data_IF_791728738477
#
_entry.id   IF_791728738477
#
_cell.length_a   1.000
_cell.length_b   1.000
_cell.length_c   1.000
_cell.angle_alpha   90.00
_cell.angle_beta   90.00
_cell.angle_gamma   90.00
#
_symmetry.space_group_name_H-M   'P 1'
#
loop_
_entity.id
_entity.type
_entity.pdbx_description
1 polymer ?
#
# COMPACT_ATOMS: atom_id res chain seq x y z
N UNK A 1 -25.05 25.78 -72.57
CA UNK A 1 -25.40 25.97 -70.99
C UNK A 1 -25.51 25.34 -69.83
N UNK A 2 -24.23 25.31 -69.21
CA UNK A 2 -23.36 24.28 -68.53
C UNK A 2 -23.52 24.95 -66.77
N UNK A 3 -24.55 24.05 -65.89
CA UNK A 3 -24.60 24.33 -64.58
C UNK A 3 -24.34 24.01 -63.96
N UNK A 4 -22.89 24.92 -62.70
CA UNK A 4 -22.50 23.77 -61.97
C UNK A 4 -23.02 23.57 -60.37
N UNK A 5 -22.78 22.49 -60.25
CA UNK A 5 -23.16 21.38 -59.27
C UNK A 5 -22.31 22.27 -58.03
N UNK A 6 -22.69 22.97 -56.89
CA UNK A 6 -22.59 23.37 -55.61
C UNK A 6 -22.61 22.21 -54.78
N UNK A 7 -21.55 21.16 -54.10
CA UNK A 7 -21.45 20.12 -53.28
C UNK A 7 -21.33 21.26 -51.80
N UNK A 8 -22.55 21.12 -51.42
CA UNK A 8 -22.76 21.20 -50.29
C UNK A 8 -22.15 20.48 -49.19
N UNK A 9 -20.74 21.15 -48.65
CA UNK A 9 -20.19 20.03 -47.32
C UNK A 9 -20.73 20.53 -46.32
N UNK A 10 -21.68 19.56 -45.79
CA UNK A 10 -21.74 19.85 -43.87
C UNK A 10 -21.03 18.91 -43.35
N UNK A 11 -20.34 20.26 -42.32
CA UNK A 11 -19.51 20.01 -41.69
C UNK A 11 -19.91 19.96 -40.14
N UNK A 12 -20.37 18.68 -40.15
CA UNK A 12 -21.02 18.32 -38.32
C UNK A 12 -19.82 18.43 -37.74
N UNK A 13 -19.92 19.52 -37.02
CA UNK A 13 -19.11 19.72 -35.32
C UNK A 13 -19.53 18.87 -34.43
N UNK A 14 -19.03 17.63 -34.65
CA UNK A 14 -19.30 17.27 -33.17
C UNK A 14 -18.73 17.96 -31.81
N UNK A 15 -19.49 18.72 -31.51
CA UNK A 15 -19.33 19.09 -30.27
C UNK A 15 -18.65 18.35 -28.85
N UNK A 16 -17.24 17.81 -28.86
CA UNK A 16 -17.05 16.96 -27.76
C UNK A 16 -17.25 18.02 -26.82
N UNK A 17 -18.35 17.71 -26.13
CA UNK A 17 -18.32 18.31 -24.72
C UNK A 17 -16.86 18.02 -23.53
N UNK A 18 -15.82 18.52 -23.02
CA UNK A 18 -15.29 18.51 -22.49
C UNK A 18 -15.76 16.99 -21.45
N UNK A 19 -14.84 16.41 -21.40
CA UNK A 19 -15.52 14.69 -20.71
C UNK A 19 -15.28 15.66 -19.01
N UNK A 20 -16.36 15.37 -18.33
CA UNK A 20 -15.97 15.92 -17.05
C UNK A 20 -15.34 15.09 -16.24
N UNK A 21 -14.09 15.59 -15.98
CA UNK A 21 -13.25 14.98 -15.39
C UNK A 21 -13.33 14.20 -13.70
N UNK A 22 -14.03 14.90 -13.31
CA UNK A 22 -14.81 15.00 -12.20
C UNK A 22 -15.50 13.60 -11.93
N UNK A 23 -16.11 12.94 -10.61
CA UNK A 23 -17.08 12.09 -10.21
C UNK A 23 -18.22 12.50 -10.13
N UNK A 24 -19.34 12.01 -10.90
CA UNK A 24 -20.65 12.01 -10.80
C UNK A 24 -20.85 12.26 -9.48
N UNK A 25 -22.07 12.68 -9.23
CA UNK A 25 -22.93 13.29 -8.10
C UNK A 25 -23.07 12.50 -7.19
N UNK A 26 -23.82 11.18 -8.03
CA UNK A 26 -24.51 10.06 -7.66
C UNK A 26 -23.16 9.08 -7.32
N UNK A 27 -21.69 8.79 -7.54
CA UNK A 27 -20.70 8.09 -7.05
C UNK A 27 -20.18 8.93 -5.90
N UNK A 28 -20.02 9.98 -6.02
CA UNK A 28 -19.75 10.79 -4.67
C UNK A 28 -20.70 10.56 -3.88
N UNK A 29 -21.77 10.47 -3.48
CA UNK A 29 -22.80 10.42 -2.29
C UNK A 29 -22.69 8.61 -1.91
N UNK A 30 -22.47 7.74 -3.24
CA UNK A 30 -22.60 6.72 -2.97
C UNK A 30 -21.43 6.39 -1.95
N UNK A 31 -20.21 6.36 -2.81
CA UNK A 31 -18.61 6.32 -1.86
C UNK A 31 -18.93 6.76 -0.51
N UNK A 32 -19.55 8.44 -0.40
CA UNK A 32 -19.36 8.97 0.98
C UNK A 32 -19.95 7.78 1.96
N UNK A 33 -21.19 7.52 1.20
CA UNK A 33 -22.45 7.02 2.43
C UNK A 33 -21.57 5.28 3.05
N UNK A 34 -20.83 4.85 2.19
CA UNK A 34 -19.68 3.69 2.17
C UNK A 34 -18.69 3.87 3.22
N UNK A 35 -18.22 5.28 3.19
CA UNK A 35 -17.08 5.50 3.87
C UNK A 35 -17.41 5.99 5.32
N UNK A 36 -16.40 5.75 6.42
CA UNK A 36 -16.56 5.78 7.80
C UNK A 36 -14.76 6.37 8.53
N UNK A 37 -15.08 7.22 9.47
CA UNK A 37 -14.28 7.79 10.33
C UNK A 37 -13.69 6.18 11.22
N UNK A 38 -12.62 6.39 11.26
CA UNK A 38 -11.89 5.03 12.44
C UNK A 38 -11.19 6.07 13.61
N UNK A 39 -12.10 5.73 14.71
CA UNK A 39 -11.30 6.25 15.97
C UNK A 39 -10.86 5.10 16.69
N UNK A 40 -9.48 5.52 17.22
CA UNK A 40 -9.26 4.45 18.06
C UNK A 40 -8.87 5.40 19.45
N UNK A 41 -9.23 4.66 20.75
CA UNK A 41 -9.37 5.37 21.91
C UNK A 41 -9.92 6.73 21.79
N UNK A 42 -11.22 6.89 21.58
CA UNK A 42 -11.55 8.25 21.07
C UNK A 42 -11.00 9.22 20.33
N UNK A 43 -10.27 8.95 19.40
CA UNK A 43 -8.93 9.85 18.94
C UNK A 43 -9.39 9.41 17.23
N UNK A 44 -9.81 10.40 16.79
CA UNK A 44 -10.54 10.13 15.08
C UNK A 44 -8.27 9.95 14.59
N UNK A 45 -8.21 8.75 14.34
CA UNK A 45 -7.13 8.36 13.55
C UNK A 45 -7.07 7.85 12.31
N UNK A 46 -8.00 7.91 11.43
CA UNK A 46 -7.75 7.89 10.32
C UNK A 46 -9.49 7.72 9.38
N UNK A 47 -9.21 6.93 8.39
CA UNK A 47 -10.94 6.04 7.55
C UNK A 47 -10.86 5.22 6.91
N UNK A 48 -11.69 4.78 6.62
CA UNK A 48 -12.44 3.44 6.06
C UNK A 48 -13.18 3.25 5.07
N UNK A 49 -13.85 1.90 5.19
CA UNK A 49 -15.24 1.90 3.80
C UNK A 49 -15.71 0.46 4.24
N UNK A 50 -17.04 0.17 4.18
CA UNK A 50 -17.75 -0.67 3.99
C UNK A 50 -17.11 -1.61 3.03
N UNK A 51 -17.06 -2.97 3.08
CA UNK A 51 -16.62 -3.73 2.02
C UNK A 51 -17.23 -5.16 2.43
N UNK A 52 -17.42 -6.41 1.09
CA UNK A 52 -18.03 -7.46 1.47
C UNK A 52 -17.01 -8.33 1.04
N UNK A 53 -17.00 -9.64 1.38
CA UNK A 53 -16.76 -10.86 1.05
C UNK A 53 -17.28 -11.69 0.39
N UNK A 54 -16.65 -12.65 -0.16
CA UNK A 54 -17.76 -13.32 -1.83
C UNK A 54 -18.87 -14.13 -0.83
N UNK A 55 -18.73 -14.31 0.10
CA UNK A 55 -20.00 -14.69 1.18
C UNK A 55 -21.13 -13.49 2.03
N UNK A 56 -20.66 -12.57 1.63
CA UNK A 56 -21.47 -11.77 1.72
C UNK A 56 -21.40 -10.72 3.25
N UNK A 57 -20.76 -11.45 4.37
CA UNK A 57 -20.50 -10.51 5.33
C UNK A 57 -19.60 -9.53 5.31
N UNK A 58 -19.47 -8.15 6.01
CA UNK A 58 -19.88 -6.61 5.84
C UNK A 58 -18.63 -6.86 7.01
N UNK A 59 -17.43 -6.00 6.16
CA UNK A 59 -16.23 -5.53 7.35
C UNK A 59 -16.07 -4.06 7.03
N UNK A 60 -15.37 -3.51 7.70
CA UNK A 60 -15.10 -2.21 7.10
C UNK A 60 -13.49 -2.73 6.99
N UNK A 61 -13.04 -2.22 5.94
CA UNK A 61 -11.31 -2.23 5.33
C UNK A 61 -10.67 -0.89 5.80
N UNK A 62 -9.70 -0.65 6.34
CA UNK A 62 -8.67 0.10 6.95
C UNK A 62 -7.22 0.07 6.95
N UNK A 63 -6.19 1.08 6.99
CA UNK A 63 -5.07 0.54 7.56
C UNK A 63 -4.91 0.24 8.98
N UNK A 64 -3.78 -0.87 8.80
CA UNK A 64 -3.30 -1.85 10.08
C UNK A 64 -2.42 -0.62 11.07
N UNK A 65 -1.76 0.23 10.36
CA UNK A 65 -0.94 1.05 11.47
C UNK A 65 -1.70 2.01 12.63
N UNK A 66 -3.12 2.32 12.56
CA UNK A 66 -4.22 3.24 12.80
C UNK A 66 -4.09 2.43 14.21
N UNK A 67 -3.86 0.92 14.60
CA UNK A 67 -4.24 0.30 16.07
C UNK A 67 -2.69 0.03 16.24
N UNK A 68 -2.25 -0.28 17.57
CA UNK A 68 -1.28 -0.07 18.03
C UNK A 68 -0.90 -1.12 19.43
N UNK A 69 -2.03 -2.18 19.25
CA UNK A 69 -2.34 -3.77 19.81
C UNK A 69 -3.53 -4.02 19.30
N UNK A 70 -3.39 -5.74 19.14
CA UNK A 70 -4.23 -6.50 18.20
C UNK A 70 -5.59 -6.40 18.79
N UNK A 71 -5.66 -5.64 19.85
CA UNK A 71 -6.61 -6.12 21.11
C UNK A 71 -7.70 -4.49 21.44
N UNK A 72 -7.28 -3.58 20.10
CA UNK A 72 -7.47 -2.20 20.06
C UNK A 72 -8.77 -2.30 19.68
N UNK A 73 -10.11 -1.53 20.29
CA UNK A 73 -11.54 -1.76 19.72
C UNK A 73 -11.14 -0.52 19.10
N UNK A 74 -12.03 -0.10 18.06
CA UNK A 74 -12.35 0.79 16.88
C UNK A 74 -13.87 1.27 17.72
N UNK A 75 -14.27 2.87 17.17
CA UNK A 75 -15.37 2.97 16.85
C UNK A 75 -15.37 3.81 15.71
N UNK A 76 -16.21 3.28 14.86
CA UNK A 76 -16.48 3.85 13.19
C UNK A 76 -17.55 4.82 13.35
N UNK A 77 -17.42 5.62 12.83
CA UNK A 77 -18.31 7.31 12.26
C UNK A 77 -18.65 6.72 11.29
N UNK A 78 -20.09 7.30 11.11
CA UNK A 78 -20.88 7.01 9.32
C UNK A 78 -21.19 8.68 9.11
N UNK A 79 -21.41 8.77 7.80
CA UNK A 79 -21.83 9.59 6.76
C UNK A 79 -22.90 10.71 7.91
N UNK A 80 -23.58 9.85 8.49
CA UNK A 80 -25.09 10.22 8.82
C UNK A 80 -24.61 10.66 10.52
N UNK A 81 -23.07 10.58 10.81
CA UNK A 81 -22.92 10.71 12.42
C UNK A 81 -23.22 9.43 13.50
N UNK A 82 -23.57 8.59 12.76
CA UNK A 82 -23.92 7.36 13.69
C UNK A 82 -22.76 6.67 14.14
N UNK A 83 -22.48 6.51 15.25
CA UNK A 83 -21.37 5.30 15.70
C UNK A 83 -21.38 3.83 15.87
N UNK A 84 -20.44 2.94 15.70
CA UNK A 84 -20.37 1.75 16.44
C UNK A 84 -19.28 1.47 16.72
N UNK A 85 -19.24 0.39 17.12
CA UNK A 85 -18.44 -0.58 18.19
C UNK A 85 -17.71 -1.71 16.73
N UNK A 86 -16.26 -1.33 16.67
CA UNK A 86 -15.67 -2.41 15.36
C UNK A 86 -14.67 -3.08 16.48
N UNK A 87 -14.17 -4.49 16.11
CA UNK A 87 -13.19 -5.02 16.65
C UNK A 87 -12.19 -5.68 15.14
N UNK A 88 -10.50 -5.66 15.85
CA UNK A 88 -9.89 -5.59 14.35
C UNK A 88 -9.87 -7.43 14.84
N UNK A 89 -10.63 -7.83 13.20
CA UNK A 89 -10.99 -9.22 12.73
C UNK A 89 -9.24 -9.94 11.80
N UNK A 90 -8.78 -9.32 11.15
CA UNK A 90 -7.71 -9.34 10.49
C UNK A 90 -6.89 -8.42 9.94
N UNK A 91 -5.96 -8.29 9.78
CA UNK A 91 -4.43 -7.54 9.44
C UNK A 91 -3.82 -8.33 8.35
N UNK A 92 -3.13 -7.68 7.70
CA UNK A 92 -2.02 -7.31 6.34
C UNK A 92 -0.76 -6.76 6.95
N UNK A 93 0.33 -7.13 7.44
CA UNK A 93 1.39 -5.82 7.95
C UNK A 93 1.96 -5.45 6.53
N UNK A 94 2.40 -6.50 5.20
CA UNK A 94 3.01 -6.27 4.66
C UNK A 94 2.43 -5.68 3.27
N UNK A 95 1.14 -4.99 3.21
CA UNK A 95 0.60 -4.43 2.56
C UNK A 95 -0.04 -2.79 3.39
N UNK A 96 -0.09 -3.14 5.32
CA UNK A 96 -0.61 -1.91 6.24
C UNK A 96 -2.21 -2.22 6.09
N UNK A 97 -2.80 -3.12 5.69
CA UNK A 97 -4.04 -3.11 5.71
C UNK A 97 -4.95 -4.38 7.10
N UNK A 98 -6.12 -3.68 7.49
CA UNK A 98 -6.92 -4.29 8.44
C UNK A 98 -8.27 -4.52 7.95
N UNK A 99 -8.96 -5.38 8.65
CA UNK A 99 -10.52 -5.30 8.52
C UNK A 99 -10.90 -5.36 10.44
N UNK A 100 -12.15 -4.58 9.99
CA UNK A 100 -12.92 -4.85 11.17
C UNK A 100 -14.30 -5.36 11.09
N UNK A 101 -14.75 -6.33 11.90
CA UNK A 101 -16.12 -6.55 12.22
C UNK A 101 -16.91 -5.61 12.84
N UNK A 102 -17.92 -5.60 12.27
CA UNK A 102 -19.15 -4.33 12.90
C UNK A 102 -20.05 -5.35 13.23
N UNK A 103 -21.31 -4.74 14.02
CA UNK A 103 -22.55 -5.56 13.90
C UNK A 103 -23.43 -5.59 12.91
N UNK A 104 -23.61 -6.42 11.71
CA UNK A 104 -23.94 -6.65 10.77
C UNK A 104 -25.62 -6.33 10.87
N UNK A 105 -26.27 -6.38 11.99
CA UNK A 105 -27.72 -5.93 11.93
C UNK A 105 -27.56 -4.39 12.07
N UNK A 106 -26.68 -4.08 12.57
CA UNK A 106 -26.74 -2.54 12.73
C UNK A 106 -26.35 -1.44 11.78
N UNK A 107 -25.04 -2.16 11.26
CA UNK A 107 -24.38 -1.45 9.81
C UNK A 107 -25.33 -1.92 8.58
N UNK A 108 -26.15 -2.69 8.52
CA UNK A 108 -27.12 -3.42 7.59
C UNK A 108 -27.64 -2.49 6.37
N UNK A 109 -27.47 -1.31 7.16
CA UNK A 109 -28.39 0.31 6.26
C UNK A 109 -27.13 0.66 5.57
N UNK A 110 -25.95 0.51 5.84
CA UNK A 110 -24.90 1.20 4.83
C UNK A 110 -24.31 0.57 3.61
N UNK A 111 -24.17 1.17 2.67
CA UNK A 111 -23.89 0.35 1.45
C UNK A 111 -22.50 0.18 1.52
N UNK A 112 -22.10 -0.90 0.43
CA UNK A 112 -20.81 -1.27 0.80
C UNK A 112 -20.21 -0.91 -1.16
N UNK A 113 -18.76 -0.74 -0.94
CA UNK A 113 -18.07 -0.76 -1.96
C UNK A 113 -16.90 -1.77 -2.65
N UNK A 114 -17.40 -2.26 -4.15
CA UNK A 114 -16.35 -3.01 -4.29
C UNK A 114 -15.06 -3.02 -4.35
N UNK A 115 -14.28 -3.90 -4.77
CA UNK A 115 -12.45 -3.46 -4.99
C UNK A 115 -12.84 -3.79 -6.74
N UNK A 116 -11.77 -3.36 -7.48
CA UNK A 116 -11.36 -2.90 -8.63
C UNK A 116 -10.50 -4.17 -8.56
N UNK A 117 -10.71 -4.81 -9.68
CA UNK A 117 -9.96 -6.01 -10.29
C UNK A 117 -8.08 -5.69 -10.31
N UNK A 118 -7.63 -4.68 -10.60
CA UNK A 118 -6.55 -4.20 -11.13
C UNK A 118 -6.35 -2.82 -10.59
N UNK A 119 -5.06 -2.74 -10.06
CA UNK A 119 -4.54 -1.36 -9.96
C UNK A 119 -4.22 -0.71 -11.72
N UNK A 120 -5.17 0.49 -11.64
CA UNK A 120 -5.47 1.01 -12.97
C UNK A 120 -3.94 1.89 -13.51
N UNK A 121 -4.03 1.86 -14.79
CA UNK A 121 -2.82 2.13 -15.26
C UNK A 121 -2.61 3.60 -14.81
N UNK A 122 -1.25 4.31 -15.42
CA UNK A 122 -0.62 5.58 -14.70
C UNK A 122 -1.31 6.69 -15.55
N UNK A 123 -1.37 7.79 -14.78
CA UNK A 123 -2.07 8.81 -15.20
C UNK A 123 -3.70 8.54 -14.86
N UNK A 124 -4.02 7.35 -14.87
CA UNK A 124 -5.55 7.02 -14.92
C UNK A 124 -6.28 8.53 -13.63
N UNK A 125 -7.10 9.19 -13.61
CA UNK A 125 -7.74 9.59 -12.30
C UNK A 125 -8.21 8.49 -11.61
N UNK A 126 -8.21 9.33 -10.32
CA UNK A 126 -8.58 8.56 -8.99
C UNK A 126 -9.02 9.56 -8.03
N UNK A 127 -9.94 8.85 -6.98
CA UNK A 127 -10.16 9.81 -6.21
C UNK A 127 -9.92 9.41 -4.62
N UNK A 128 -9.38 10.25 -3.44
CA UNK A 128 -9.24 9.67 -2.05
C UNK A 128 -10.89 10.54 -1.97
N UNK A 129 -11.28 9.44 -0.35
CA UNK A 129 -12.13 9.58 0.21
C UNK A 129 -11.50 9.10 1.34
N UNK A 130 -11.67 10.23 2.44
CA UNK A 130 -10.91 9.88 3.98
C UNK A 130 -10.95 11.02 4.52
N UNK A 131 -10.93 11.18 6.26
CA UNK A 131 -10.93 12.68 6.90
C UNK A 131 -9.67 13.19 7.14
N UNK A 132 -9.52 14.34 6.14
CA UNK A 132 -8.45 14.85 5.95
C UNK A 132 -8.52 15.69 6.72
N UNK A 133 -7.22 16.58 7.46
CA UNK A 133 -7.13 17.66 8.96
C UNK A 133 -8.01 17.75 9.54
N UNK A 134 -8.43 16.25 10.16
CA UNK A 134 -9.36 16.04 10.84
C UNK A 134 -11.26 16.96 10.85
N UNK A 135 -11.07 16.75 9.73
CA UNK A 135 -12.43 17.09 8.74
C UNK A 135 -13.12 15.81 8.54
N UNK A 136 -14.54 16.11 8.34
CA UNK A 136 -15.46 14.71 7.58
C UNK A 136 -14.86 14.38 6.10
N UNK A 137 -15.27 13.44 5.87
CA UNK A 137 -14.21 12.52 4.80
C UNK A 137 -14.67 13.54 3.63
N UNK A 138 -13.50 14.32 3.08
CA UNK A 138 -13.51 14.49 1.70
C UNK A 138 -12.62 14.27 0.65
N UNK A 139 -13.52 14.64 -0.51
CA UNK A 139 -12.89 14.21 -1.66
C UNK A 139 -11.65 15.11 -2.41
N UNK A 140 -10.43 13.97 -2.46
CA UNK A 140 -8.67 14.32 -2.56
C UNK A 140 -9.09 13.92 -4.27
N UNK A 141 -9.13 14.73 -5.08
CA UNK A 141 -8.66 14.25 -6.63
C UNK A 141 -6.94 13.86 -6.77
N UNK A 142 -6.37 12.86 -7.41
CA UNK A 142 -5.15 12.61 -7.64
C UNK A 142 -5.12 11.55 -8.96
N UNK A 143 -4.11 11.42 -9.46
CA UNK A 143 -3.59 10.18 -10.41
C UNK A 143 -2.88 9.01 -10.03
N UNK A 144 -3.07 7.85 -10.69
CA UNK A 144 -2.03 6.95 -10.89
C UNK A 144 -0.52 7.53 -10.97
N UNK A 145 0.60 7.41 -10.18
CA UNK A 145 1.67 7.65 -10.45
C UNK A 145 2.65 6.77 -10.90
N UNK A 146 2.67 5.76 -10.75
CA UNK A 146 3.44 4.73 -10.41
C UNK A 146 2.27 3.32 -10.66
N UNK A 147 1.96 2.56 -11.59
CA UNK A 147 1.52 1.31 -11.18
C UNK A 147 1.95 0.04 -10.75
N UNK A 148 3.82 -0.01 -10.73
CA UNK A 148 4.30 -0.93 -10.50
C UNK A 148 4.67 -1.18 -8.71
N UNK A 149 4.39 -2.81 -8.35
CA UNK A 149 4.30 -2.73 -6.88
C UNK A 149 6.08 -2.10 -6.26
N UNK A 150 5.97 -1.21 -5.27
CA UNK A 150 7.45 -1.30 -4.49
C UNK A 150 7.01 -0.99 -3.44
N UNK A 151 8.69 -1.17 -2.68
CA UNK A 151 8.55 -1.40 -1.58
C UNK A 151 9.08 -0.10 -0.38
N UNK A 152 8.37 0.27 0.34
CA UNK A 152 9.04 1.58 1.11
C UNK A 152 9.64 0.67 2.93
N UNK A 153 10.37 1.01 3.14
CA UNK A 153 10.61 0.61 5.01
C UNK A 153 9.24 1.51 5.54
N UNK A 154 8.99 0.53 6.56
CA UNK A 154 7.69 0.84 7.42
C UNK A 154 8.33 1.06 8.99
N UNK A 155 8.33 1.78 9.16
CA UNK A 155 8.74 1.52 11.05
C UNK A 155 7.80 0.96 11.90
N UNK A 156 6.66 0.63 11.27
CA UNK A 156 5.47 0.50 12.51
C UNK A 156 5.13 -1.13 12.44
N UNK A 157 5.89 -1.69 11.52
CA UNK A 157 6.13 -3.10 10.80
C UNK A 157 7.36 -3.79 11.16
N UNK A 158 8.63 -2.59 11.38
CA UNK A 158 9.96 -3.63 11.02
C UNK A 158 10.62 -4.12 9.87
N UNK A 159 9.61 -3.80 8.68
CA UNK A 159 10.14 -4.34 7.19
C UNK A 159 9.63 -3.26 6.18
N UNK A 160 9.07 -3.64 4.88
CA UNK A 160 8.94 -3.07 4.10
C UNK A 160 7.18 -3.49 4.05
N UNK A 161 6.58 -2.40 3.65
CA UNK A 161 5.28 -2.02 2.93
C UNK A 161 5.57 -2.49 1.39
N UNK A 162 4.25 -2.98 0.57
CA UNK A 162 4.17 -3.27 -0.53
C UNK A 162 2.70 -2.38 -0.85
N UNK A 163 3.29 -1.58 -2.12
CA UNK A 163 2.11 -0.16 -2.32
C UNK A 163 2.57 0.29 -3.52
N UNK A 164 1.86 1.00 -4.15
CA UNK A 164 1.81 1.69 -5.55
C UNK A 164 1.85 2.90 -5.50
N UNK A 165 2.35 3.97 -6.31
CA UNK A 165 2.15 5.30 -6.14
C UNK A 165 0.78 6.18 -6.83
N UNK A 166 0.28 7.42 -6.07
CA UNK A 166 -0.07 8.42 -6.67
C UNK A 166 -0.31 9.17 -6.36
N UNK A 167 0.28 10.33 -7.14
CA UNK A 167 0.22 11.26 -7.45
C UNK A 167 -1.39 12.39 -6.52
N UNK A 168 -0.84 13.47 -5.53
CA UNK A 168 -2.05 14.55 -5.26
C UNK A 168 -1.72 15.31 -3.87
N UNK A 169 -2.32 15.62 -4.20
CA UNK A 169 -2.87 16.54 -2.16
C UNK A 169 -2.99 15.59 -1.75
N UNK A 170 -2.06 15.39 -0.82
CA UNK A 170 -2.19 14.49 0.79
C UNK A 170 -1.89 15.15 2.11
N UNK A 171 -3.02 15.63 2.64
CA UNK A 171 -2.99 15.99 3.75
C UNK A 171 -3.22 15.00 4.76
N UNK A 172 -2.74 15.12 5.80
CA UNK A 172 -2.46 14.38 7.26
C UNK A 172 -4.10 13.57 7.75
N UNK A 173 -4.49 12.72 8.39
CA UNK A 173 -5.23 12.08 8.72
C UNK A 173 -6.07 11.24 7.22
N UNK A 174 -5.83 11.17 6.68
CA UNK A 174 -5.97 10.55 5.52
C UNK A 174 -5.58 8.16 5.43
N UNK A 175 -4.70 8.37 6.33
CA UNK A 175 -4.55 7.01 6.64
C UNK A 175 -6.00 5.82 6.67
N UNK A 176 -6.10 4.87 5.60
CA UNK A 176 -7.00 4.16 6.00
C UNK A 176 -8.12 4.85 4.98
N UNK A 177 -8.49 6.02 4.55
CA UNK A 177 -9.26 6.42 3.34
C UNK A 177 -8.79 5.68 2.02
N UNK A 178 -9.80 5.60 1.35
CA UNK A 178 -10.30 4.94 0.18
C UNK A 178 -9.45 5.27 -1.12
N UNK A 179 -8.94 4.77 -1.86
CA UNK A 179 -8.91 5.80 -3.26
C UNK A 179 -10.19 5.25 -4.43
N UNK A 180 -10.41 5.66 -4.60
CA UNK A 180 -11.69 5.23 -5.83
C UNK A 180 -11.55 5.45 -7.48
N UNK A 181 -11.91 4.89 -8.41
CA UNK A 181 -12.11 5.30 -9.48
C UNK A 181 -13.26 5.68 -9.93
N UNK A 182 -13.52 6.23 -11.40
CA UNK A 182 -14.76 6.68 -11.50
C UNK A 182 -15.95 6.18 -12.01
N UNK A 183 -16.19 4.62 -11.44
CA UNK A 183 -17.29 4.05 -11.14
C UNK A 183 -17.46 3.89 -9.59
N UNK A 184 -16.34 4.30 -9.19
CA UNK A 184 -16.75 4.44 -7.50
C UNK A 184 -15.88 2.52 -7.09
N UNK A 185 -15.28 2.32 -7.39
CA UNK A 185 -14.33 0.84 -7.07
C UNK A 185 -13.53 1.20 -6.30
N UNK A 186 -13.14 0.48 -5.10
CA UNK A 186 -11.89 0.72 -4.52
C UNK A 186 -10.76 0.35 -5.16
N UNK A 187 -9.47 1.54 -5.72
CA UNK A 187 -8.24 0.67 -6.46
C UNK A 187 -7.89 0.70 -5.61
N UNK A 188 -7.32 0.85 -4.15
CA UNK A 188 -6.56 0.96 -2.78
C UNK A 188 -6.83 1.68 -2.26
N UNK A 189 -6.15 1.87 -0.73
CA UNK A 189 -5.99 2.19 0.44
C UNK A 189 -4.96 3.01 0.67
N UNK A 190 -5.18 4.22 1.03
CA UNK A 190 -4.20 5.32 1.75
C UNK A 190 -3.61 4.65 3.14
N UNK A 191 -2.36 4.75 2.77
CA UNK A 191 -1.46 3.82 4.69
C UNK A 191 -0.38 5.11 4.83
N UNK A 192 0.31 6.05 3.59
CA UNK A 192 1.53 6.75 3.61
C UNK A 192 1.30 7.74 2.80
N UNK A 193 2.51 8.57 3.05
CA UNK A 193 3.06 9.44 2.38
C UNK A 193 3.98 10.00 1.87
N UNK A 194 5.19 9.85 0.92
CA UNK A 194 6.81 10.74 0.50
C UNK A 194 6.74 11.92 1.56
N UNK A 195 7.64 11.52 2.15
CA UNK A 195 7.97 13.27 3.01
C UNK A 195 9.26 14.04 1.95
N UNK A 196 9.01 14.78 1.81
CA UNK A 196 10.23 15.87 1.13
C UNK A 196 10.80 16.51 2.35
N UNK A 197 11.70 17.25 2.17
CA UNK A 197 12.46 17.88 3.50
C UNK A 197 11.65 19.16 4.15
N UNK A 198 10.97 19.75 2.90
CA UNK A 198 10.30 20.57 3.58
C UNK A 198 8.46 20.47 3.52
N UNK A 199 8.14 19.20 3.66
CA UNK A 199 6.62 18.70 3.37
C UNK A 199 6.69 17.71 2.66
N UNK A 200 5.13 17.61 2.01
CA UNK A 200 4.83 16.63 1.16
C UNK A 200 4.94 16.41 0.06
N UNK A 201 5.55 15.44 -0.18
CA UNK A 201 6.30 15.52 -1.91
C UNK A 201 4.91 15.13 -2.69
N UNK A 202 4.06 15.27 -2.34
CA UNK A 202 2.76 15.05 -3.08
C UNK A 202 2.07 13.55 -3.79
N UNK A 203 2.92 12.81 -2.85
CA UNK A 203 3.29 11.36 -3.67
C UNK A 203 2.37 10.59 -2.05
N UNK A 204 1.61 9.52 -2.77
CA UNK A 204 0.82 8.39 -1.34
C UNK A 204 1.31 7.72 -1.67
N UNK A 205 1.30 6.93 -0.93
CA UNK A 205 1.93 4.99 -1.10
C UNK A 205 0.31 4.33 -0.59
N UNK A 206 -0.17 3.71 -1.51
CA UNK A 206 -1.28 3.20 -1.42
C UNK A 206 -1.55 1.79 -1.98
N UNK A 207 -1.49 0.67 -0.77
CA UNK A 207 -1.20 -0.75 -0.80
C UNK A 207 -2.85 -1.00 -2.21
N UNK A 208 -2.94 -2.22 -2.94
CA UNK A 208 -3.03 -2.39 -4.05
C UNK A 208 -4.70 -3.11 -3.87
N UNK A 209 -5.42 -3.12 -4.97
CA UNK A 209 -6.85 -4.15 -4.80
C UNK A 209 -7.24 -5.40 -4.51
N UNK A 210 -6.13 -5.86 -5.01
CA UNK A 210 -5.62 -7.38 -4.80
C UNK A 210 -5.46 -7.78 -3.30
N UNK A 211 -4.26 -7.01 -3.32
CA UNK A 211 -4.00 -7.17 -1.88
C UNK A 211 -5.11 -7.06 -0.57
N UNK A 212 -5.81 -6.02 -0.57
CA UNK A 212 -6.98 -5.78 -0.11
C UNK A 212 -8.27 -7.30 -0.22
N UNK A 213 -8.51 -7.72 -1.40
CA UNK A 213 -9.32 -8.45 -1.75
C UNK A 213 -8.33 -9.97 -1.14
N UNK A 214 -7.57 -10.15 -1.18
CA UNK A 214 -7.00 -11.19 -0.51
C UNK A 214 -7.22 -11.20 0.94
N UNK A 215 -7.42 -9.77 2.03
CA UNK A 215 -7.27 -9.88 3.19
C UNK A 215 -8.93 -10.48 3.48
N UNK A 216 -9.77 -9.60 2.61
CA UNK A 216 -11.05 -10.08 2.71
C UNK A 216 -11.81 -11.08 2.87
N UNK A 217 -10.89 -11.64 1.76
CA UNK A 217 -11.81 -12.90 1.41
C UNK A 217 -10.87 -14.20 2.45
N UNK A 218 -9.85 -13.82 2.94
CA UNK A 218 -9.13 -15.01 3.85
C UNK A 218 -9.88 -14.53 5.67
N UNK A 219 -9.97 -13.27 5.31
CA UNK A 219 -10.20 -12.88 6.59
C UNK A 219 -9.32 -13.35 7.94
N UNK A 220 -7.66 -13.27 7.84
CA UNK A 220 -7.21 -14.22 8.59
C UNK A 220 -5.79 -12.66 9.05
N UNK A 221 -4.90 -13.25 9.92
CA UNK A 221 -3.82 -12.46 10.27
C UNK A 221 -3.05 -13.28 8.89
N UNK A 222 -2.32 -12.36 7.97
CA UNK A 222 -1.29 -12.51 7.02
C UNK A 222 -0.09 -12.31 7.28
N UNK A 223 0.93 -13.65 7.09
CA UNK A 223 2.09 -14.13 8.05
C UNK A 223 3.32 -13.71 6.81
N UNK A 224 2.79 -11.97 6.38
CA UNK A 224 4.28 -11.87 5.30
C UNK A 224 5.38 -12.06 5.85
N UNK A 225 6.16 -12.49 5.02
CA UNK A 225 7.79 -13.24 5.07
C UNK A 225 8.31 -11.25 5.54
N UNK A 226 9.50 -11.19 6.56
CA UNK A 226 10.10 -10.20 6.83
C UNK A 226 11.44 -10.53 6.49
N UNK A 227 12.73 -9.54 6.57
CA UNK A 227 14.01 -9.71 6.65
C UNK A 227 14.86 -9.78 7.99
N UNK A 228 13.92 -8.55 9.03
CA UNK A 228 14.61 -8.57 10.46
C UNK A 228 15.93 -7.11 9.81
N UNK A 229 15.85 -6.69 9.35
CA UNK A 229 16.49 -5.61 8.80
C UNK A 229 16.39 -5.18 7.57
N UNK A 230 17.15 -3.81 7.23
CA UNK A 230 16.48 -3.02 5.92
C UNK A 230 17.96 -3.57 5.05
N UNK A 231 17.52 -3.33 3.61
CA UNK A 231 18.50 -3.17 2.49
C UNK A 231 18.27 -2.51 1.06
N UNK A 232 19.47 -1.63 1.06
CA UNK A 232 19.71 -0.85 -0.11
C UNK A 232 20.29 -1.19 -1.19
N UNK A 233 19.63 -0.47 -2.27
CA UNK A 233 20.65 -0.73 -3.18
C UNK A 233 21.88 -0.06 -2.97
N UNK A 234 23.08 -0.53 -3.65
CA UNK A 234 24.30 -0.35 -3.47
C UNK A 234 24.79 1.06 -4.12
N UNK A 235 24.26 1.35 -4.84
CA UNK A 235 24.50 2.85 -5.66
C UNK A 235 23.92 4.11 -4.64
N UNK A 236 23.60 3.46 -3.77
CA UNK A 236 23.03 4.65 -2.40
C UNK A 236 23.96 4.83 -1.45
N UNK A 237 25.15 3.51 -1.52
CA UNK A 237 25.87 3.60 -0.32
C UNK A 237 27.22 4.81 -0.17
N UNK A 238 27.47 4.61 0.55
CA UNK A 238 28.74 5.96 0.83
C UNK A 238 30.25 5.44 -0.15
N UNK A 239 30.82 6.59 -0.20
CA UNK A 239 32.02 6.20 -0.98
C UNK A 239 33.00 5.14 0.47
N UNK A 240 33.22 5.06 1.50
CA UNK A 240 34.00 4.54 2.16
C UNK A 240 33.36 2.87 2.11
N UNK A 241 31.82 2.48 2.24
CA UNK A 241 31.70 1.51 2.37
C UNK A 241 31.51 0.75 0.35
N UNK A 242 32.16 1.42 -0.26
CA UNK A 242 32.00 1.06 -1.99
C UNK A 242 33.61 1.01 -1.83
N UNK A 243 34.65 1.76 -1.23
CA UNK A 243 35.82 1.09 -1.66
C UNK A 243 36.24 -0.31 -0.79
N UNK A 244 35.55 -0.61 0.36
CA UNK A 244 35.85 -2.11 0.53
C UNK A 244 34.74 -3.01 0.19
N UNK A 245 34.61 -2.92 -0.90
CA UNK A 245 33.82 -3.87 -2.03
C UNK A 245 34.73 -4.29 -2.73
N UNK A 246 34.38 -5.37 -3.43
CA UNK A 246 34.98 -5.87 -4.73
C UNK A 246 34.84 -4.80 -6.04
N UNK A 247 36.14 -4.73 -6.50
CA UNK A 247 35.21 -3.96 -7.72
C UNK A 247 34.00 -4.45 -8.72
N UNK A 248 33.02 -3.43 -9.15
CA UNK A 248 31.90 -4.01 -10.02
C UNK A 248 31.02 -5.20 -8.84
N UNK A 249 30.81 -4.21 -7.54
CA UNK A 249 29.87 -5.26 -6.74
C UNK A 249 28.48 -4.84 -7.20
N UNK A 250 28.02 -5.82 -7.06
CA UNK A 250 26.70 -5.56 -7.34
C UNK A 250 25.34 -6.41 -6.49
N UNK A 251 24.67 -5.90 -6.09
CA UNK A 251 23.53 -6.06 -4.93
C UNK A 251 22.70 -5.24 -4.35
N UNK A 252 22.22 -6.03 -2.97
CA UNK A 252 22.04 -4.88 -1.86
C UNK A 252 22.59 -4.95 -0.57
N UNK A 253 23.05 -3.85 -0.30
CA UNK A 253 23.85 -3.94 1.34
C UNK A 253 22.91 -3.76 1.91
N UNK A 254 22.93 -4.38 3.21
CA UNK A 254 22.23 -4.38 4.57
C UNK A 254 22.57 -2.99 5.54
N UNK A 255 21.38 -2.74 6.14
CA UNK A 255 21.96 -1.54 7.15
C UNK A 255 20.22 -0.55 7.62
N UNK A 256 20.20 -1.02 8.72
CA UNK A 256 20.75 -2.06 9.97
C UNK A 256 20.07 -3.30 9.62
N UNK A 257 20.64 -4.12 9.98
CA UNK A 257 20.66 -5.28 10.54
C UNK A 257 19.71 -5.27 12.08
N UNK A 258 18.53 -6.09 12.65
CA UNK A 258 17.92 -5.80 14.02
C UNK A 258 18.16 -6.78 14.51
N UNK A 259 18.51 -6.43 16.03
CA UNK A 259 18.86 -7.60 16.55
C UNK A 259 17.82 -8.88 16.82
N UNK A 260 18.45 -9.85 16.85
CA UNK A 260 17.90 -10.81 16.98
C UNK A 260 16.91 -11.45 15.54
N UNK A 261 17.17 -10.98 15.06
CA UNK A 261 15.90 -10.67 13.56
C UNK A 261 16.53 -11.44 12.72
N UNK A 262 15.40 -12.60 11.73
CA UNK A 262 16.07 -13.74 10.48
C UNK A 262 17.79 -13.30 10.10
N UNK A 263 17.96 -12.12 9.74
CA UNK A 263 19.26 -11.81 8.88
C UNK A 263 20.50 -11.79 9.86
N UNK A 264 20.21 -11.47 11.94
CA UNK A 264 20.94 -11.30 12.37
C UNK A 264 21.71 -13.14 12.95
N UNK A 265 20.55 -13.56 12.54
CA UNK A 265 20.46 -15.59 13.32
C UNK A 265 21.43 -15.95 11.99
N UNK A 266 21.29 -15.61 10.79
CA UNK A 266 21.64 -16.28 9.36
C UNK A 266 23.35 -15.46 9.35
N UNK A 267 23.71 -14.75 10.10
CA UNK A 267 25.06 -14.83 10.39
C UNK A 267 25.28 -13.66 9.29
N UNK A 268 24.40 -12.62 8.91
CA UNK A 268 24.28 -11.46 7.91
C UNK A 268 24.79 -10.31 8.89
N UNK A 269 25.89 -9.65 8.30
CA UNK A 269 26.41 -8.31 9.33
C UNK A 269 25.69 -6.98 8.45
N UNK A 270 26.15 -6.07 9.46
CA UNK A 270 25.74 -4.46 8.44
C UNK A 270 26.82 -4.61 7.49
N UNK A 271 26.61 -3.76 6.55
CA UNK A 271 27.03 -3.43 5.20
C UNK A 271 27.95 -4.92 4.60
N UNK A 272 27.35 -6.20 4.77
CA UNK A 272 26.96 -7.30 4.02
C UNK A 272 26.31 -7.06 2.27
N UNK A 273 26.28 -7.28 1.65
CA UNK A 273 25.78 -7.31 0.81
C UNK A 273 25.24 -8.93 -0.15
N UNK A 274 24.13 -8.68 -0.14
CA UNK A 274 23.53 -9.81 -0.93
C UNK A 274 23.32 -9.62 -2.41
N UNK A 275 23.94 -10.39 -3.17
CA UNK A 275 23.92 -10.32 -4.74
C UNK A 275 23.53 -11.55 -5.30
N UNK A 276 22.46 -12.94 -4.21
CA UNK A 276 21.52 -13.40 -4.90
C UNK A 276 20.79 -14.04 -3.90
N UNK A 277 19.82 -14.51 -4.42
CA UNK A 277 18.70 -15.20 -3.68
C UNK A 277 17.99 -16.39 -4.23
N UNK A 278 18.46 -17.39 -4.14
CA UNK A 278 18.09 -19.04 -4.58
C UNK A 278 18.46 -18.82 -6.13
N UNK A 279 20.03 -18.54 -6.23
CA UNK A 279 20.52 -18.48 -7.31
C UNK A 279 20.40 -17.55 -8.51
N UNK A 280 19.23 -16.59 -8.06
CA UNK A 280 18.76 -15.49 -8.74
C UNK A 280 19.12 -14.01 -8.34
N UNK A 281 20.36 -13.19 -8.98
CA UNK A 281 20.77 -12.24 -8.86
C UNK A 281 19.84 -11.40 -8.49
N UNK A 282 20.48 -10.57 -7.61
CA UNK A 282 19.17 -8.99 -7.10
C UNK A 282 20.15 -8.10 -7.01
N UNK A 283 19.72 -6.99 -7.31
CA UNK A 283 20.34 -5.56 -7.16
C UNK A 283 19.20 -4.58 -7.35
N UNK A 284 17.80 -4.81 -7.14
CA UNK A 284 16.85 -3.61 -6.63
C UNK A 284 16.29 -4.46 -5.49
N UNK A 285 15.48 -3.67 -4.68
CA UNK A 285 15.17 -4.00 -3.75
C UNK A 285 13.79 -4.92 -4.00
N UNK A 286 12.95 -4.41 -4.60
CA UNK A 286 11.62 -4.77 -4.92
C UNK A 286 12.40 -6.54 -5.59
N UNK A 287 13.32 -6.50 -6.26
CA UNK A 287 13.51 -8.02 -6.92
C UNK A 287 13.79 -9.15 -5.55
N UNK A 288 14.76 -8.90 -4.49
CA UNK A 288 14.53 -9.63 -3.23
C UNK A 288 13.55 -9.74 -2.89
N UNK A 289 12.33 -8.61 -2.28
CA UNK A 289 11.17 -8.87 -1.68
C UNK A 289 10.33 -9.77 -2.73
N UNK A 290 10.30 -9.44 -3.94
CA UNK A 290 9.51 -10.44 -5.05
C UNK A 290 9.44 -11.90 -4.65
N UNK A 291 10.93 -11.97 -4.39
CA UNK A 291 11.36 -13.43 -4.33
C UNK A 291 10.98 -13.78 -3.01
N UNK A 292 11.26 -13.33 -1.74
CA UNK A 292 11.17 -13.59 0.01
C UNK A 292 9.35 -13.90 -0.01
N UNK A 293 8.32 -12.82 -1.09
CA UNK A 293 6.94 -13.06 -0.33
C UNK A 293 6.37 -14.04 -1.51
N UNK A 294 7.03 -14.38 -2.70
CA UNK A 294 6.35 -15.81 -3.63
C UNK A 294 6.40 -17.22 -2.85
N UNK A 295 7.11 -17.02 -0.98
CA UNK A 295 7.36 -18.37 -0.31
C UNK A 295 6.68 -17.67 0.80
N UNK A 296 6.28 -18.57 1.88
CA UNK A 296 4.99 -18.31 2.95
C UNK A 296 6.41 -18.04 3.93
N UNK A 297 5.93 -16.83 5.09
CA UNK A 297 6.74 -17.35 5.78
C UNK A 297 7.14 -18.16 6.74
N UNK A 298 8.73 -18.24 7.33
CA UNK A 298 9.29 -19.59 7.76
C UNK A 298 9.40 -20.54 7.01
N UNK A 299 10.03 -19.67 5.28
CA UNK A 299 10.64 -20.27 4.46
C UNK A 299 11.78 -20.22 4.25
N UNK A 300 12.93 -21.28 4.15
CA UNK A 300 14.43 -21.35 3.54
C UNK A 300 14.46 -20.58 2.72
N UNK A 301 15.80 -20.22 2.32
CA UNK A 301 16.06 -18.97 0.78
C UNK A 301 17.66 -19.39 1.37
N UNK A 302 18.02 -19.19 0.03
CA UNK A 302 20.02 -19.33 -0.26
C UNK A 302 20.06 -18.05 -0.21
N UNK A 303 20.59 -16.95 0.18
CA UNK A 303 22.09 -15.66 -0.29
C UNK A 303 23.05 -16.04 -0.60
N UNK A 304 23.87 -15.48 -1.08
CA UNK A 304 24.82 -15.24 -1.55
C UNK A 304 25.31 -13.83 -1.53
N UNK A 305 26.56 -13.81 -0.24
CA UNK A 305 26.80 -12.67 0.15
C UNK A 305 28.17 -12.68 0.22
N UNK A 306 28.27 -11.35 -0.02
CA UNK A 306 29.97 -10.43 -0.05
C UNK A 306 30.09 -9.16 1.28
N UNK A 307 31.05 -9.54 2.06
CA UNK A 307 31.35 -8.60 3.02
C UNK A 307 32.10 -7.93 2.38
N UNK A 308 32.32 -6.58 3.17
CA UNK A 308 33.18 -5.59 2.95
C UNK A 308 35.01 -6.25 3.71
N UNK A 309 35.98 -5.63 2.75
CA UNK A 309 36.89 -6.24 3.10
C UNK A 309 37.40 -7.97 2.44
N UNK A 310 35.91 -8.48 2.02
CA UNK A 310 35.82 -9.98 1.34
C UNK A 310 35.95 -9.60 -0.37
N UNK A 311 36.69 -10.29 -0.68
CA UNK A 311 37.19 -10.89 -2.16
C UNK A 311 36.23 -11.64 -2.30
N UNK A 312 35.63 -12.87 -1.58
CA UNK A 312 34.57 -14.18 -2.18
C UNK A 312 32.94 -13.66 -1.90
N UNK A 313 32.67 -14.77 -2.67
CA UNK A 313 30.81 -14.93 -2.29
C UNK A 313 30.89 -16.05 -0.83
N UNK A 314 29.79 -15.71 -0.03
CA UNK A 314 29.95 -16.55 0.70
C UNK A 314 27.84 -16.92 0.58
N UNK A 315 27.83 -19.05 0.45
CA UNK A 315 26.40 -19.03 0.51
C UNK A 315 26.02 -18.79 2.26
N UNK A 316 24.84 -18.38 2.40
CA UNK A 316 23.89 -18.02 3.42
C UNK A 316 22.71 -18.60 3.57
N UNK A 317 22.03 -19.70 4.49
CA UNK A 317 20.95 -19.92 4.69
C UNK A 317 20.04 -19.00 5.74
N UNK A 318 18.86 -18.54 4.84
CA UNK A 318 18.25 -17.53 5.77
C UNK A 318 16.97 -18.12 5.93
N UNK A 319 16.56 -17.88 7.09
CA UNK A 319 15.16 -18.48 7.40
C UNK A 319 14.10 -17.22 7.19
N UNK A 320 13.25 -17.01 6.48
CA UNK A 320 12.01 -15.66 6.49
C UNK A 320 11.31 -15.93 8.05
N UNK A 321 10.89 -14.82 8.76
CA UNK A 321 9.90 -14.88 9.59
C UNK A 321 9.12 -13.82 9.53
N UNK A 322 7.52 -14.23 9.85
CA UNK A 322 6.66 -13.48 9.74
C UNK A 322 7.08 -11.64 9.97
N UNK A 323 6.58 -10.49 9.46
CA UNK A 323 6.08 -9.00 9.94
C UNK A 323 5.62 -9.04 11.30
N UNK A 324 6.53 -8.45 12.21
CA UNK A 324 6.03 -8.26 13.66
C UNK A 324 5.54 -6.64 13.50
N UNK A 325 4.28 -6.35 14.16
CA UNK A 325 3.89 -5.03 14.28
C UNK A 325 4.81 -4.59 15.16
N UNK A 326 5.15 -2.90 15.30
CA UNK A 326 5.74 -2.31 16.76
C UNK A 326 4.55 -2.09 17.60
N UNK A 327 3.97 -2.72 18.49
CA UNK A 327 2.77 -2.62 19.03
C UNK A 327 3.34 -1.24 20.05
N UNK A 328 3.53 -0.12 20.01
CA UNK A 328 3.69 0.82 20.98
C UNK A 328 3.23 1.49 21.71
#
# INVERSE_FOLDING_TARGET
MRLPCAILFLITLLSSAPADEGLSKLIVNRVREASVEVLIQGQLRGGGAFVKDSRSRLFVLTAAHLFHTPRDTAIIATHDGRTYFASLSAYDLGHDLALLEVDPVEAAQYGSLKLAASIPNETTPIFNFGPALRRRTLVIPGHVADARISYTDFTSSKGYLAHYFVSGINPVMTSGGIWVNRSGEIVGIQHGRLLAEKGSSGLSMVSSPQAATALIESNTIARTPGLGGYIWEIWTADRALLDELPRNAEGLFVNPVFENGPLARAGIKQFDVIVSCDGIPVRRRHELLAILRSKPAGSSFTFEVVSPGSQGRRPVAFLSEPLEQNWK
#
